data_IF_289852267880
#
_entry.id   IF_289852267880
#
_cell.length_a   1.000
_cell.length_b   1.000
_cell.length_c   1.000
_cell.angle_alpha   90.00
_cell.angle_beta   90.00
_cell.angle_gamma   90.00
#
_symmetry.space_group_name_H-M   'P 1'
#
loop_
_entity.id
_entity.type
_entity.pdbx_description
1 polymer ?
#
# COMPACT_ATOMS: atom_id res chain seq x y z
N UNK A 1 -10.03 -11.96 -26.97
CA UNK A 1 -9.72 -12.20 -25.54
C UNK A 1 -9.18 -11.58 -24.56
N UNK A 2 -10.34 -11.53 -23.35
CA UNK A 2 -9.92 -11.04 -22.45
C UNK A 2 -9.42 -11.78 -21.09
N UNK A 3 -7.97 -11.02 -20.24
CA UNK A 3 -7.57 -11.24 -19.73
C UNK A 3 -8.19 -11.36 -18.34
N UNK A 4 -8.51 -13.32 -18.29
CA UNK A 4 -8.93 -13.26 -17.01
C UNK A 4 -8.28 -12.65 -15.49
N UNK A 5 -8.71 -12.42 -14.71
CA UNK A 5 -8.44 -12.47 -13.05
C UNK A 5 -7.03 -12.00 -13.11
N UNK A 6 -7.15 -11.16 -12.43
CA UNK A 6 -6.40 -10.75 -10.68
C UNK A 6 -7.60 -9.96 -9.79
N UNK A 7 -8.09 -10.88 -8.77
CA UNK A 7 -8.63 -10.62 -7.97
C UNK A 7 -7.82 -10.23 -6.85
N UNK A 8 -6.36 -11.04 -6.86
CA UNK A 8 -5.52 -10.86 -5.68
C UNK A 8 -5.03 -9.57 -5.62
N UNK A 9 -4.89 -8.79 -6.63
CA UNK A 9 -3.68 -7.49 -6.05
C UNK A 9 -4.50 -6.31 -5.83
N UNK A 10 -6.48 -6.32 -5.71
CA UNK A 10 -7.42 -5.27 -5.64
C UNK A 10 -7.27 -4.90 -3.98
N UNK A 11 -7.13 -5.94 -3.00
CA UNK A 11 -7.42 -6.06 -1.60
C UNK A 11 -6.31 -5.34 -0.99
N UNK A 12 -4.91 -5.40 -1.27
CA UNK A 12 -4.01 -4.52 -0.63
C UNK A 12 -3.79 -3.13 -1.05
N UNK A 13 -4.80 -2.70 -1.97
CA UNK A 13 -4.62 -1.03 -2.15
C UNK A 13 -6.30 -0.49 -1.96
N UNK A 14 -7.17 -1.09 -1.94
CA UNK A 14 -8.34 -0.28 -1.39
C UNK A 14 -8.12 0.50 0.11
N UNK A 15 -6.64 0.51 0.86
CA UNK A 15 -6.30 1.07 1.50
C UNK A 15 -5.55 2.39 1.29
N UNK A 16 -5.28 2.44 0.48
CA UNK A 16 -4.29 3.05 0.06
C UNK A 16 -3.90 4.20 -1.12
N UNK A 17 -5.41 3.61 -1.99
CA UNK A 17 -5.77 4.58 -3.07
C UNK A 17 -7.10 4.81 -3.05
N UNK A 18 -7.51 6.04 -3.24
CA UNK A 18 -9.22 6.25 -3.56
C UNK A 18 -9.63 5.70 -4.48
N UNK A 19 -11.02 4.90 -4.26
CA UNK A 19 -11.82 4.25 -5.79
C UNK A 19 -11.81 5.22 -6.46
N UNK A 20 -11.77 4.22 -7.90
CA UNK A 20 -11.81 5.13 -9.20
C UNK A 20 -10.15 5.76 -10.17
N UNK A 21 -9.35 5.56 -9.02
CA UNK A 21 -7.69 5.70 -9.56
C UNK A 21 -7.86 4.48 -10.76
N UNK A 22 -7.36 5.09 -11.95
CA UNK A 22 -6.43 3.93 -12.70
C UNK A 22 -5.42 2.99 -12.41
N UNK A 23 -6.02 1.77 -13.04
CA UNK A 23 -5.47 0.73 -12.44
C UNK A 23 -3.49 0.58 -12.84
N UNK A 24 -3.31 1.33 -14.05
CA UNK A 24 -1.75 1.84 -14.82
C UNK A 24 -1.38 2.50 -13.95
N UNK A 25 -2.04 3.32 -13.27
CA UNK A 25 -1.17 4.29 -12.34
C UNK A 25 -1.16 4.26 -11.00
N UNK A 26 -2.61 3.02 -10.57
CA UNK A 26 -1.49 2.98 -9.71
C UNK A 26 -0.21 1.74 -9.40
N UNK A 27 -0.65 1.04 -10.38
CA UNK A 27 0.68 -0.46 -10.51
C UNK A 27 1.99 0.85 -10.82
N UNK A 28 1.76 1.79 -11.46
CA UNK A 28 3.09 2.38 -12.01
C UNK A 28 3.48 2.79 -10.71
N UNK A 29 2.69 3.77 -9.68
CA UNK A 29 3.14 4.60 -8.42
C UNK A 29 3.55 3.27 -7.43
N UNK A 30 2.72 2.26 -7.16
CA UNK A 30 3.28 0.81 -6.49
C UNK A 30 4.59 0.61 -6.82
N UNK A 31 5.18 0.34 -8.37
CA UNK A 31 6.61 -0.16 -8.50
C UNK A 31 7.11 0.88 -8.39
N UNK A 32 6.85 2.30 -8.53
CA UNK A 32 8.06 3.70 -8.51
C UNK A 32 8.51 3.51 -6.82
N UNK A 33 7.46 3.28 -5.85
CA UNK A 33 7.95 2.96 -4.42
C UNK A 33 8.26 1.87 -4.21
N UNK A 34 8.13 0.96 -4.41
CA UNK A 34 9.13 -0.28 -4.21
C UNK A 34 10.43 -0.11 -4.43
N UNK A 35 10.37 0.71 -6.03
CA UNK A 35 12.12 0.47 -6.36
C UNK A 35 13.00 1.94 -5.73
N UNK A 36 11.90 2.58 -5.49
CA UNK A 36 12.75 3.70 -4.66
C UNK A 36 14.02 4.06 -4.19
N UNK A 37 14.12 2.82 -3.41
CA UNK A 37 15.81 2.40 -2.12
C UNK A 37 16.80 2.07 -3.60
N UNK A 38 16.63 1.67 -4.76
CA UNK A 38 17.09 1.52 -6.13
C UNK A 38 17.85 2.95 -6.72
N UNK A 39 16.98 3.98 -6.44
CA UNK A 39 16.99 5.11 -7.26
C UNK A 39 18.47 6.38 -6.16
N UNK A 40 19.32 6.78 -6.24
CA UNK A 40 20.49 7.25 -5.70
C UNK A 40 19.74 8.13 -4.87
N UNK A 41 18.98 9.38 -5.61
CA UNK A 41 18.47 10.13 -4.39
C UNK A 41 17.25 9.51 -3.43
N UNK A 42 16.31 8.01 -3.87
CA UNK A 42 16.03 7.69 -3.34
C UNK A 42 15.69 7.46 -2.06
N UNK A 43 16.70 6.94 -1.08
CA UNK A 43 16.87 6.44 0.35
C UNK A 43 17.46 8.00 0.99
N UNK A 44 18.05 8.70 0.63
CA UNK A 44 18.08 10.35 0.81
C UNK A 44 16.90 11.04 1.11
N UNK A 45 16.10 10.86 0.20
CA UNK A 45 14.55 11.63 0.18
C UNK A 45 14.04 10.95 1.33
N UNK A 46 13.89 9.96 1.32
CA UNK A 46 13.11 8.92 2.29
C UNK A 46 14.10 9.03 3.70
N UNK A 47 14.66 9.15 3.91
CA UNK A 47 15.37 8.97 5.54
C UNK A 47 15.34 10.38 5.97
N UNK A 48 15.85 11.20 5.14
CA UNK A 48 15.45 12.89 5.22
C UNK A 48 13.91 13.27 5.69
N UNK A 49 12.82 12.76 5.30
CA UNK A 49 11.46 12.52 5.63
C UNK A 49 10.93 12.28 6.39
N UNK A 50 10.92 10.57 7.00
CA UNK A 50 10.37 10.06 7.96
C UNK A 50 11.15 8.53 8.48
N UNK A 51 12.90 8.55 8.26
CA UNK A 51 13.53 7.75 8.59
C UNK A 51 13.15 6.34 7.75
N UNK A 52 12.59 6.14 6.54
CA UNK A 52 11.69 5.08 6.29
C UNK A 52 13.15 4.75 5.50
N UNK A 53 13.69 3.62 5.29
CA UNK A 53 14.42 2.39 4.57
C UNK A 53 14.36 1.88 3.39
N UNK A 54 13.19 1.42 3.28
CA UNK A 54 12.40 1.37 1.95
C UNK A 54 10.49 0.86 2.26
N UNK A 55 10.29 1.02 1.04
CA UNK A 55 8.68 0.05 0.69
C UNK A 55 8.81 -0.78 0.83
N UNK A 56 7.59 -1.62 1.19
CA UNK A 56 7.36 -2.98 0.99
C UNK A 56 5.34 -2.93 0.72
N UNK A 57 5.37 -4.44 -0.06
CA UNK A 57 4.13 -4.53 0.24
C UNK A 57 3.20 -5.02 1.73
N UNK A 58 2.39 -4.65 1.66
CA UNK A 58 1.34 -5.59 2.91
C UNK A 58 1.61 -7.20 2.88
N UNK A 59 1.79 -7.53 3.58
CA UNK A 59 1.77 -9.22 3.45
C UNK A 59 -0.10 -9.35 4.09
N UNK A 60 -0.43 -10.43 3.77
CA UNK A 60 -1.66 -11.19 4.74
C UNK A 60 -1.75 -11.04 6.12
N UNK A 61 -0.72 -11.22 7.20
CA UNK A 61 -0.63 -10.79 8.18
C UNK A 61 -0.82 -9.29 8.49
N UNK A 62 -0.61 -8.59 7.55
CA UNK A 62 -0.23 -6.90 7.80
C UNK A 62 -1.94 -6.67 7.87
N UNK A 63 -2.69 -7.06 6.91
CA UNK A 63 -3.77 -7.08 6.57
C UNK A 63 -4.86 -7.65 7.12
N UNK A 64 -4.48 -8.43 8.30
CA UNK A 64 -5.80 -9.04 8.97
C UNK A 64 -5.34 -7.85 10.69
N UNK A 65 -3.96 -7.53 10.87
CA UNK A 65 -3.72 -6.73 11.91
C UNK A 65 -4.24 -5.30 11.84
N UNK A 66 -4.17 -4.77 10.72
CA UNK A 66 -5.51 -3.36 10.13
C UNK A 66 -6.77 -3.69 10.08
N UNK A 67 -7.56 -4.79 9.47
CA UNK A 67 -8.59 -5.12 9.78
C UNK A 67 -8.84 -5.50 11.19
N UNK A 68 -7.94 -5.66 12.08
CA UNK A 68 -8.32 -5.75 13.77
C UNK A 68 -8.36 -4.66 14.59
N UNK A 69 -7.51 -3.51 14.02
CA UNK A 69 -7.22 -2.24 14.55
C UNK A 69 -8.04 -1.75 14.04
N UNK A 70 -9.02 -1.90 12.93
CA UNK A 70 -10.28 -1.05 12.48
C UNK A 70 -10.99 -1.63 13.34
N UNK A 71 -11.18 -2.45 13.64
CA UNK A 71 -12.83 -3.28 14.22
C UNK A 71 -12.45 -1.97 16.22
N UNK A 72 -10.96 -2.67 16.52
CA UNK A 72 -11.02 -2.37 17.44
C UNK A 72 -10.98 -0.56 17.58
N UNK A 73 -10.60 0.36 16.96
CA UNK A 73 -11.20 1.84 16.90
C UNK A 73 -12.39 1.84 16.52
N UNK A 74 -13.35 1.71 15.55
CA UNK A 74 -14.66 1.32 15.58
C UNK A 74 -15.69 1.45 17.09
N UNK A 75 -15.09 0.04 17.88
CA UNK A 75 -15.80 0.22 18.91
C UNK A 75 -15.51 1.01 19.72
N UNK A 76 -14.43 1.66 19.49
CA UNK A 76 -13.64 2.56 20.84
C UNK A 76 -14.32 4.15 20.82
N UNK A 77 -14.76 4.20 19.22
CA UNK A 77 -15.84 5.73 18.86
C UNK A 77 -16.99 5.42 19.18
N UNK A 78 -17.65 4.33 19.84
CA UNK A 78 -18.82 4.31 19.96
C UNK A 78 -19.30 3.87 21.28
N UNK A 79 -18.23 4.82 22.42
CA UNK A 79 -18.11 4.87 23.61
C UNK A 79 -17.76 6.07 24.53
#
# INVERSE_FOLDING_TARGET
MIARDVPEMADHLANSFRPGINLELQSAVEKNLLNMHENPMGPDALQATSGIQRFERLTAADQDGLAEWRKTLALAVDD
#
